data_IF_373215653555
#
_entry.id   IF_373215653555
#
_cell.length_a   1.000
_cell.length_b   1.000
_cell.length_c   1.000
_cell.angle_alpha   90.00
_cell.angle_beta   90.00
_cell.angle_gamma   90.00
#
_symmetry.space_group_name_H-M   'P 1'
#
loop_
_entity.id
_entity.type
_entity.pdbx_description
1 polymer ?
#
# COMPACT_ATOMS: atom_id res chain seq x y z
N UNK A 1 -17.35 -3.27 3.31
CA UNK A 1 -16.22 -2.87 3.95
C UNK A 1 -15.06 -2.51 2.59
N UNK A 2 -14.77 -1.54 2.19
CA UNK A 2 -13.99 -1.43 1.37
C UNK A 2 -12.42 -1.65 1.75
N UNK A 3 -11.85 -2.29 1.25
CA UNK A 3 -10.36 -1.88 1.92
C UNK A 3 -9.28 -1.64 1.33
N UNK A 4 -7.96 -1.14 0.86
CA UNK A 4 -6.91 -0.66 -0.22
C UNK A 4 -6.06 -1.63 -0.10
N UNK A 5 -5.75 -2.40 -1.27
CA UNK A 5 -4.68 -3.37 -1.34
C UNK A 5 -3.45 -3.05 -1.83
N UNK A 6 -2.41 -2.97 -0.98
CA UNK A 6 -1.20 -2.15 -1.57
C UNK A 6 0.18 -3.30 -1.44
N UNK A 7 0.47 -3.31 -3.07
CA UNK A 7 1.39 -4.46 -3.18
C UNK A 7 2.93 -4.16 -3.23
N UNK A 8 3.55 -4.11 -2.44
CA UNK A 8 5.42 -4.11 -2.53
C UNK A 8 5.81 -4.79 -3.39
N UNK A 9 6.45 -4.44 -4.86
CA UNK A 9 7.24 -5.04 -5.31
C UNK A 9 8.25 -4.89 -4.76
N UNK A 10 9.58 -4.75 -5.21
CA UNK A 10 11.20 -4.91 -5.04
C UNK A 10 10.97 -2.87 -4.36
N UNK A 11 10.07 -2.42 -4.11
CA UNK A 11 10.67 -1.05 -3.42
C UNK A 11 9.74 -1.07 -1.88
N UNK A 12 10.65 -2.12 -0.96
CA UNK A 12 10.39 -2.38 0.50
C UNK A 12 10.54 -1.03 1.19
N UNK A 13 9.96 0.25 1.09
CA UNK A 13 9.78 1.43 1.24
C UNK A 13 8.07 1.99 1.60
N UNK A 14 8.50 2.81 2.83
CA UNK A 14 7.30 3.29 2.91
C UNK A 14 7.55 4.50 2.66
N UNK A 15 8.40 5.53 3.10
CA UNK A 15 9.00 6.57 2.60
C UNK A 15 8.92 7.14 0.65
N UNK A 16 8.21 8.20 0.69
CA UNK A 16 7.95 8.12 -0.78
C UNK A 16 7.09 7.26 -2.07
N UNK A 17 6.08 6.68 -0.99
CA UNK A 17 5.42 5.54 -1.21
C UNK A 17 4.16 6.03 -2.48
N UNK A 18 3.50 6.57 -3.23
CA UNK A 18 2.66 7.25 -4.05
C UNK A 18 1.22 6.62 -3.72
N UNK A 19 1.60 5.38 -3.71
CA UNK A 19 0.66 3.81 -3.65
C UNK A 19 -0.40 4.10 -2.38
N UNK A 20 1.09 4.30 -1.26
CA UNK A 20 0.58 3.97 0.07
C UNK A 20 -0.21 5.21 0.42
N UNK A 21 -0.02 6.07 -0.07
CA UNK A 21 -0.30 7.67 0.36
C UNK A 21 -1.67 7.78 0.08
N UNK A 22 -1.74 7.75 -1.54
CA UNK A 22 -3.41 7.13 -1.84
C UNK A 22 -4.29 6.25 -1.16
N UNK A 23 -3.87 4.74 -1.13
CA UNK A 23 -4.34 4.19 -0.64
C UNK A 23 -4.78 4.70 1.26
N UNK A 24 -4.19 5.14 1.96
CA UNK A 24 -4.18 5.75 2.98
C UNK A 24 -5.41 6.40 3.11
N UNK A 25 -5.51 7.56 1.97
CA UNK A 25 -6.87 8.27 2.25
C UNK A 25 -8.12 7.80 1.87
N UNK A 26 -7.98 6.78 1.39
CA UNK A 26 -9.16 5.59 0.90
C UNK A 26 -9.59 4.99 2.17
N UNK A 27 -9.10 4.71 3.19
CA UNK A 27 -9.35 4.28 4.58
C UNK A 27 -8.42 3.01 5.05
N UNK A 28 -8.88 1.90 5.49
CA UNK A 28 -8.15 0.36 5.75
C UNK A 28 -7.37 0.28 4.05
N UNK A 29 -5.96 -0.09 4.83
CA UNK A 29 -5.39 -0.41 4.05
C UNK A 29 -4.63 -1.80 4.49
N UNK A 30 -4.54 -2.78 3.60
CA UNK A 30 -3.67 -4.04 3.72
C UNK A 30 -2.52 -4.21 2.68
N UNK A 31 -1.24 -4.76 3.14
CA UNK A 31 -0.31 -4.18 2.62
C UNK A 31 0.62 -5.47 2.69
N UNK A 32 0.96 -5.89 1.30
CA UNK A 32 1.38 -7.16 0.35
C UNK A 32 2.46 -7.13 0.06
N UNK A 33 3.42 -8.35 -0.26
CA UNK A 33 4.32 -8.44 -0.40
C UNK A 33 4.86 -9.85 -1.15
N UNK A 34 4.89 -10.53 -2.35
CA UNK A 34 4.50 -11.59 -2.87
C UNK A 34 6.14 -11.62 -3.43
N UNK A 35 6.87 -13.13 -3.08
CA UNK A 35 7.55 -13.41 -3.23
C UNK A 35 8.05 -14.43 -4.53
#
# INVERSE_FOLDING_TARGET
>A
MSYSLVWFKRDLRWHDHAALAQALQQGPIRCIYIV
#
